data_IF_633171152114
#
_entry.id   IF_633171152114
#
_cell.length_a   1.000
_cell.length_b   1.000
_cell.length_c   1.000
_cell.angle_alpha   90.00
_cell.angle_beta   90.00
_cell.angle_gamma   90.00
#
_symmetry.space_group_name_H-M   'P 1'
#
loop_
_entity.id
_entity.type
_entity.pdbx_description
1 polymer ?
#
# COMPACT_ATOMS: atom_id res chain seq x y z
N UNK A 1 -42.14 -36.50 13.06
CA UNK A 1 -42.99 -36.20 14.15
C UNK A 1 -42.80 -35.84 15.42
N UNK A 2 -43.39 -34.56 15.14
CA UNK A 2 -43.81 -34.05 17.03
C UNK A 2 -44.50 -33.40 16.41
N UNK A 3 -45.96 -33.43 17.10
CA UNK A 3 -47.36 -33.20 16.80
C UNK A 3 -47.33 -31.75 18.14
N UNK A 4 -47.31 -30.69 17.56
CA UNK A 4 -47.99 -29.52 18.67
C UNK A 4 -49.15 -28.53 18.17
N UNK A 5 -50.80 -29.65 18.64
CA UNK A 5 -51.73 -28.92 18.04
C UNK A 5 -52.27 -28.21 19.26
N UNK A 6 -52.80 -26.77 18.90
CA UNK A 6 -53.41 -25.74 19.98
C UNK A 6 -54.88 -25.41 19.17
N UNK A 7 -56.24 -26.36 19.50
CA UNK A 7 -56.66 -25.86 19.21
C UNK A 7 -57.31 -25.16 20.64
N UNK A 8 -58.48 -23.97 20.06
CA UNK A 8 -59.19 -23.28 21.00
C UNK A 8 -60.78 -22.93 20.59
N UNK A 9 -61.52 -23.98 21.19
CA UNK A 9 -62.85 -24.56 21.54
C UNK A 9 -63.74 -23.30 22.09
N UNK A 10 -64.59 -22.40 22.00
CA UNK A 10 -65.45 -21.62 22.90
C UNK A 10 -66.80 -21.83 22.65
N UNK A 11 -67.66 -22.58 23.43
CA UNK A 11 -68.96 -22.73 23.73
C UNK A 11 -69.58 -21.52 24.36
N UNK A 12 -70.33 -21.11 23.73
CA UNK A 12 -71.29 -20.69 24.69
C UNK A 12 -72.45 -21.00 24.62
N UNK A 13 -73.08 -21.23 25.80
CA UNK A 13 -74.73 -22.05 26.16
C UNK A 13 -75.40 -21.01 26.30
N UNK A 14 -76.68 -20.91 24.74
CA UNK A 14 -77.53 -20.71 25.44
C UNK A 14 -78.90 -21.67 24.93
N UNK A 15 -79.69 -22.12 25.94
CA UNK A 15 -80.44 -23.28 25.85
C UNK A 15 -81.64 -23.07 24.65
N UNK A 16 -81.48 -24.27 23.58
CA UNK A 16 -82.85 -24.73 23.36
C UNK A 16 -82.32 -25.30 21.82
N UNK A 17 -82.76 -26.99 22.24
CA UNK A 17 -82.25 -28.02 21.00
C UNK A 17 -81.13 -27.77 20.26
N UNK A 18 -80.30 -29.37 20.20
CA UNK A 18 -78.93 -29.56 19.37
C UNK A 18 -79.65 -29.03 17.53
N UNK A 19 -79.40 -28.12 17.13
CA UNK A 19 -78.90 -28.04 15.90
C UNK A 19 -78.33 -28.41 15.14
N UNK A 20 -77.97 -29.18 13.92
CA UNK A 20 -76.85 -29.81 13.47
C UNK A 20 -75.97 -28.65 12.93
N UNK A 21 -74.67 -29.73 13.11
CA UNK A 21 -73.51 -28.55 12.82
C UNK A 21 -74.04 -28.29 11.41
N UNK A 22 -73.10 -27.10 10.84
CA UNK A 22 -72.91 -26.28 9.64
C UNK A 22 -71.68 -27.01 8.85
N UNK A 23 -72.13 -27.47 7.94
CA UNK A 23 -70.90 -27.67 6.88
C UNK A 23 -69.55 -27.12 7.45
N UNK A 24 -68.29 -27.90 7.52
CA UNK A 24 -67.20 -27.84 8.10
C UNK A 24 -66.58 -26.32 6.99
N UNK A 25 -66.56 -25.51 7.70
CA UNK A 25 -65.22 -24.52 7.02
C UNK A 25 -64.40 -25.20 6.68
N UNK A 26 -63.98 -25.59 5.04
CA UNK A 26 -62.69 -25.35 4.94
C UNK A 26 -61.85 -24.79 4.84
N UNK A 27 -61.04 -24.66 5.93
CA UNK A 27 -59.55 -24.53 5.96
C UNK A 27 -58.54 -24.53 4.29
N UNK A 28 -59.19 -22.98 3.88
CA UNK A 28 -58.27 -22.32 2.85
C UNK A 28 -57.04 -22.42 2.94
N UNK A 29 -56.09 -23.36 3.35
CA UNK A 29 -54.54 -23.34 3.18
C UNK A 29 -53.64 -22.19 2.50
N UNK A 30 -53.66 -21.34 1.97
CA UNK A 30 -53.41 -20.23 1.61
C UNK A 30 -51.66 -20.78 1.82
N UNK A 31 -51.40 -21.62 1.03
CA UNK A 31 -49.90 -22.26 0.71
C UNK A 31 -49.11 -20.94 -0.28
N UNK A 32 -49.09 -19.68 0.78
CA UNK A 32 -47.95 -18.90 -0.38
C UNK A 32 -47.19 -19.56 -1.18
N UNK A 33 -47.11 -19.52 -2.49
CA UNK A 33 -45.89 -20.55 -3.77
C UNK A 33 -44.72 -19.49 -3.30
N UNK A 34 -43.95 -20.20 -2.60
CA UNK A 34 -42.74 -19.91 -2.85
C UNK A 34 -41.66 -19.07 -3.62
N UNK A 35 -41.38 -18.13 -3.69
CA UNK A 35 -40.97 -16.96 -4.44
C UNK A 35 -39.34 -17.37 -4.15
N UNK A 36 -38.34 -16.23 -5.10
CA UNK A 36 -37.23 -16.28 -5.08
C UNK A 36 -36.69 -15.15 -3.77
N UNK A 37 -35.82 -15.10 -3.64
CA UNK A 37 -35.62 -14.62 -1.72
C UNK A 37 -34.87 -12.99 -2.24
N UNK A 38 -35.88 -12.03 -1.32
CA UNK A 38 -35.47 -11.10 -1.49
C UNK A 38 -33.21 -10.46 -1.53
N UNK A 39 -33.20 -9.52 -1.81
CA UNK A 39 -31.90 -9.01 -1.65
C UNK A 39 -31.17 -8.82 0.06
N UNK A 40 -29.76 -9.70 0.32
CA UNK A 40 -29.49 -9.86 1.38
C UNK A 40 -28.91 -8.37 1.71
N UNK A 41 -28.24 -8.50 3.11
CA UNK A 41 -27.80 -6.79 3.61
C UNK A 41 -26.45 -6.61 2.99
N UNK A 42 -26.42 -5.07 3.04
CA UNK A 42 -24.91 -4.77 2.58
C UNK A 42 -23.33 -5.25 3.19
N UNK A 43 -23.07 -5.89 2.51
CA UNK A 43 -21.71 -6.49 2.84
C UNK A 43 -20.49 -5.73 3.50
N UNK A 44 -20.06 -6.19 4.42
CA UNK A 44 -18.94 -5.62 5.44
C UNK A 44 -17.73 -6.47 5.32
N UNK A 45 -16.68 -5.73 4.64
CA UNK A 45 -15.74 -6.20 3.98
C UNK A 45 -14.60 -6.15 5.32
N UNK A 46 -13.68 -6.98 5.90
CA UNK A 46 -13.02 -6.64 6.92
C UNK A 46 -11.25 -7.28 6.08
N UNK A 47 -10.64 -6.40 5.35
CA UNK A 47 -9.09 -6.44 4.33
C UNK A 47 -8.34 -6.85 5.52
N UNK A 48 -7.71 -8.28 4.87
CA UNK A 48 -6.53 -8.78 5.58
C UNK A 48 -4.94 -8.70 4.50
N UNK A 49 -4.30 -9.47 4.77
CA UNK A 49 -3.15 -9.18 3.59
C UNK A 49 -3.63 -9.27 2.58
N UNK A 50 -3.44 -10.44 1.80
CA UNK A 50 -3.70 -10.58 0.65
C UNK A 50 -5.12 -11.25 0.15
N UNK A 51 -5.86 -11.17 1.06
CA UNK A 51 -7.48 -11.54 0.87
C UNK A 51 -8.41 -10.88 1.71
N UNK A 52 -9.56 -11.01 1.81
CA UNK A 52 -10.61 -10.10 2.24
C UNK A 52 -12.31 -10.76 3.00
N UNK A 53 -11.71 -10.92 3.95
CA UNK A 53 -12.87 -11.56 4.94
C UNK A 53 -14.72 -10.99 4.11
N UNK A 54 -15.76 -11.39 3.46
CA UNK A 54 -16.65 -10.63 3.56
C UNK A 54 -17.77 -11.15 4.55
N UNK A 55 -18.67 -10.52 4.89
CA UNK A 55 -19.75 -10.61 5.67
C UNK A 55 -20.89 -10.20 5.77
N UNK A 56 -22.12 -10.44 5.76
CA UNK A 56 -23.31 -9.84 5.52
C UNK A 56 -24.17 -10.42 6.40
N UNK A 57 -25.72 -10.21 6.23
CA UNK A 57 -27.02 -10.32 7.23
C UNK A 57 -27.92 -10.94 6.04
N UNK A 58 -28.64 -11.98 6.19
CA UNK A 58 -28.98 -13.06 5.21
C UNK A 58 -30.48 -11.75 5.23
N UNK A 59 -31.45 -11.93 3.94
CA UNK A 59 -32.76 -11.18 3.38
C UNK A 59 -33.35 -11.58 4.26
N UNK A 60 -33.98 -10.04 4.48
CA UNK A 60 -35.53 -10.20 5.31
C UNK A 60 -36.47 -10.63 4.99
N UNK A 61 -37.23 -10.93 3.73
CA UNK A 61 -37.71 -11.51 3.15
C UNK A 61 -36.66 -13.04 2.23
N UNK A 62 -37.08 -13.78 2.76
CA UNK A 62 -36.98 -15.13 1.91
C UNK A 62 -37.52 -16.06 0.63
N UNK A 63 -38.83 -15.23 0.52
CA UNK A 63 -39.85 -15.42 -0.59
C UNK A 63 -40.53 -16.39 0.18
N UNK A 64 -40.47 -16.81 1.03
CA UNK A 64 -41.41 -17.79 1.83
C UNK A 64 -40.72 -19.66 1.38
N UNK A 65 -39.20 -19.83 1.32
CA UNK A 65 -38.38 -20.72 1.39
C UNK A 65 -37.33 -20.58 1.95
N UNK A 66 -36.58 -21.49 2.32
CA UNK A 66 -35.39 -20.91 3.76
C UNK A 66 -34.07 -21.10 2.06
N UNK A 67 -33.43 -20.08 2.30
CA UNK A 67 -32.00 -19.67 1.52
C UNK A 67 -31.37 -21.08 1.72
N UNK A 68 -30.58 -21.29 0.39
CA UNK A 68 -30.22 -22.45 0.35
C UNK A 68 -28.50 -22.26 0.13
N UNK A 69 -28.54 -20.91 -0.74
CA UNK A 69 -26.78 -20.62 -0.72
C UNK A 69 -26.69 -18.72 -1.07
N UNK A 70 -25.78 -18.68 -0.84
CA UNK A 70 -25.26 -17.36 -1.93
C UNK A 70 -23.93 -17.60 -2.91
N UNK A 71 -24.46 -16.16 -3.88
CA UNK A 71 -23.55 -16.18 -4.48
C UNK A 71 -22.61 -14.77 -4.09
N UNK A 72 -21.42 -15.12 -4.34
CA UNK A 72 -20.67 -13.91 -4.18
C UNK A 72 -20.04 -13.01 -5.85
N UNK A 73 -20.38 -11.83 -5.80
CA UNK A 73 -19.87 -10.97 -7.00
C UNK A 73 -19.07 -9.80 -6.68
N UNK A 74 -18.14 -10.07 -7.48
CA UNK A 74 -17.32 -9.07 -7.29
C UNK A 74 -16.57 -8.61 -8.71
N UNK A 75 -16.45 -6.98 -8.29
CA UNK A 75 -16.00 -6.18 -9.60
C UNK A 75 -14.75 -5.17 -9.12
N UNK A 76 -14.01 -5.07 -10.23
CA UNK A 76 -13.08 -3.98 -10.21
C UNK A 76 -13.37 -2.87 -10.16
N UNK A 77 -13.65 -1.62 -9.14
CA UNK A 77 -14.16 -0.43 -9.30
C UNK A 77 -13.27 0.58 -10.32
N UNK A 78 -12.20 0.14 -10.60
CA UNK A 78 -10.98 0.77 -11.72
C UNK A 78 -11.37 0.31 -13.33
N UNK A 79 -12.42 -0.22 -13.40
CA UNK A 79 -12.71 -1.07 -15.23
C UNK A 79 -13.42 -0.67 -15.64
N UNK A 80 -13.66 0.16 -16.81
CA UNK A 80 -14.74 1.03 -17.47
C UNK A 80 -15.74 -0.74 -17.47
N UNK A 81 -15.39 -1.66 -17.87
CA UNK A 81 -16.60 -2.69 -18.33
C UNK A 81 -17.57 -2.21 -17.32
N UNK A 82 -17.44 -1.91 -15.83
CA UNK A 82 -18.29 -2.17 -14.92
C UNK A 82 -19.64 -3.55 -14.80
N UNK A 83 -18.23 -4.77 -15.40
CA UNK A 83 -18.97 -6.01 -15.09
C UNK A 83 -18.56 -6.67 -13.67
N UNK A 84 -20.02 -7.30 -12.94
CA UNK A 84 -19.94 -8.11 -12.02
C UNK A 84 -19.66 -9.50 -12.59
N UNK A 85 -18.70 -10.74 -11.39
CA UNK A 85 -17.99 -11.66 -11.85
C UNK A 85 -18.47 -12.51 -10.54
N UNK A 86 -19.23 -13.77 -10.48
CA UNK A 86 -19.04 -14.92 -9.80
C UNK A 86 -18.03 -14.99 -9.26
N UNK A 87 -17.33 -15.39 -7.71
CA UNK A 87 -16.43 -15.53 -7.52
C UNK A 87 -16.57 -17.13 -6.48
N UNK A 88 -17.70 -17.60 -6.10
CA UNK A 88 -17.77 -18.85 -5.34
C UNK A 88 -17.60 -19.71 -6.18
N UNK A 89 -17.39 -19.86 -7.64
CA UNK A 89 -17.69 -20.96 -8.77
C UNK A 89 -17.46 -22.63 -8.66
N UNK A 90 -17.12 -22.90 -7.50
CA UNK A 90 -16.73 -24.07 -6.90
C UNK A 90 -16.83 -24.18 -5.69
N UNK A 91 -17.93 -23.85 -4.83
CA UNK A 91 -17.95 -23.89 -3.49
C UNK A 91 -19.70 -23.00 -3.63
N UNK A 92 -20.27 -24.23 -2.93
CA UNK A 92 -21.53 -23.66 -2.27
C UNK A 92 -21.21 -23.00 -0.78
N UNK A 93 -21.53 -21.91 -0.69
CA UNK A 93 -21.55 -21.21 0.72
C UNK A 93 -23.19 -21.03 1.14
N UNK A 94 -23.41 -21.84 2.08
CA UNK A 94 -24.44 -22.18 3.14
C UNK A 94 -24.33 -20.93 4.06
N UNK A 95 -23.34 -20.38 4.36
CA UNK A 95 -23.21 -19.06 6.21
C UNK A 95 -23.23 -17.89 4.97
N UNK A 96 -22.94 -16.83 6.15
CA UNK A 96 -23.36 -15.58 6.16
C UNK A 96 -22.01 -14.59 5.81
N UNK A 97 -20.70 -15.46 5.75
CA UNK A 97 -19.35 -15.31 5.07
C UNK A 97 -18.57 -15.78 4.81
N UNK A 98 -17.81 -15.39 3.79
CA UNK A 98 -16.57 -15.64 2.85
C UNK A 98 -15.15 -15.25 2.47
N UNK A 99 -14.53 -15.79 2.40
CA UNK A 99 -12.62 -15.51 2.31
C UNK A 99 -12.90 -15.22 0.64
N UNK A 100 -12.65 -13.67 0.43
CA UNK A 100 -11.79 -13.50 -1.08
C UNK A 100 -10.45 -13.62 -1.35
N UNK A 101 -10.38 -14.82 -2.00
CA UNK A 101 -8.65 -15.30 -2.40
C UNK A 101 -8.17 -14.41 -3.99
N UNK A 102 -6.99 -14.08 -4.39
CA UNK A 102 -6.54 -14.02 -5.55
C UNK A 102 -7.10 -12.61 -5.93
N UNK A 103 -6.88 -12.00 -4.95
CA UNK A 103 -6.87 -10.24 -5.48
C UNK A 103 -5.70 -10.00 -5.54
N UNK A 104 -5.72 -8.68 -6.69
CA UNK A 104 -4.76 -8.09 -6.83
C UNK A 104 -4.31 -6.70 -5.69
N UNK A 105 -3.28 -6.45 -5.44
CA UNK A 105 -2.65 -5.55 -4.78
C UNK A 105 -3.00 -4.03 -5.38
N UNK A 106 -3.42 -2.91 -4.88
CA UNK A 106 -3.85 -1.73 -5.18
C UNK A 106 -4.83 -1.47 -6.20
N UNK A 107 -5.37 -2.64 -6.49
CA UNK A 107 -6.62 -2.65 -6.53
C UNK A 107 -8.42 -2.33 -6.00
N UNK A 108 -9.07 -1.09 -6.49
CA UNK A 108 -10.15 -0.68 -5.89
C UNK A 108 -11.19 -2.27 -5.85
N UNK A 109 -11.97 -2.90 -5.02
CA UNK A 109 -12.81 -3.47 -5.47
C UNK A 109 -14.21 -3.21 -4.45
N UNK A 110 -14.98 -4.11 -5.12
CA UNK A 110 -16.88 -3.71 -4.72
C UNK A 110 -17.04 -5.27 -4.78
N UNK A 111 -17.60 -5.37 -3.84
CA UNK A 111 -18.54 -6.98 -3.66
C UNK A 111 -20.02 -6.62 -3.16
N UNK A 112 -20.78 -7.50 -3.96
CA UNK A 112 -22.26 -7.54 -3.59
C UNK A 112 -22.38 -9.23 -3.43
N UNK A 113 -23.69 -9.49 -2.58
CA UNK A 113 -24.10 -10.77 -2.38
C UNK A 113 -25.39 -11.30 -3.29
N UNK A 114 -25.96 -12.61 -3.80
CA UNK A 114 -27.27 -12.62 -4.03
C UNK A 114 -27.17 -14.12 -3.50
N UNK A 115 -29.00 -14.14 -2.91
CA UNK A 115 -29.05 -14.71 -1.74
C UNK A 115 -29.77 -15.91 -2.87
N UNK A 116 -30.24 -17.66 -3.34
CA UNK A 116 -30.74 -18.72 -3.64
C UNK A 116 -31.31 -19.64 -2.89
N UNK A 117 -32.70 -19.79 -3.18
CA UNK A 117 -33.55 -20.66 -2.61
C UNK A 117 -33.96 -21.95 -3.55
N UNK A 118 -35.08 -22.92 -3.00
CA UNK A 118 -35.36 -23.49 -4.33
C UNK A 118 -36.15 -22.97 -5.16
N UNK A 119 -36.56 -21.93 -5.34
CA UNK A 119 -37.39 -21.38 -6.57
C UNK A 119 -36.74 -20.79 -7.65
N UNK A 120 -34.99 -20.04 -7.29
CA UNK A 120 -33.68 -19.94 -7.95
C UNK A 120 -33.47 -19.04 -7.19
N UNK A 121 -32.14 -18.14 -7.75
CA UNK A 121 -31.34 -16.89 -7.38
C UNK A 121 -32.45 -15.33 -7.26
N UNK A 122 -32.08 -14.66 -6.43
CA UNK A 122 -32.79 -13.34 -6.17
C UNK A 122 -32.70 -12.55 -6.65
N UNK A 123 -32.52 -11.12 -6.53
CA UNK A 123 -31.82 -10.02 -6.25
C UNK A 123 -30.58 -10.00 -5.51
N UNK A 124 -29.77 -9.02 -6.31
CA UNK A 124 -27.94 -8.34 -5.58
C UNK A 124 -28.47 -7.54 -4.32
N UNK A 125 -27.92 -7.46 -3.24
CA UNK A 125 -27.38 -6.93 -2.35
C UNK A 125 -26.76 -5.10 -2.69
N UNK A 126 -26.94 -4.29 -1.78
CA UNK A 126 -25.90 -3.10 -2.63
C UNK A 126 -24.75 -3.44 -2.27
N UNK A 127 -23.69 -3.24 -3.32
CA UNK A 127 -21.95 -3.02 -2.78
C UNK A 127 -21.77 -2.67 -2.20
N UNK A 128 -20.87 -3.27 -1.32
CA UNK A 128 -19.85 -2.89 -0.46
C UNK A 128 -19.56 -1.10 -0.39
N UNK A 129 -19.03 -1.06 0.84
CA UNK A 129 -17.76 0.53 0.64
C UNK A 129 -16.50 -0.21 -0.38
N UNK A 130 -15.89 0.76 -1.21
CA UNK A 130 -15.00 0.34 -2.19
C UNK A 130 -13.97 0.00 -1.07
N UNK A 131 -13.11 -1.21 -1.13
CA UNK A 131 -11.74 -1.44 -0.45
C UNK A 131 -10.84 -1.88 -1.55
N UNK A 132 -9.49 -1.85 -1.13
CA UNK A 132 -8.26 -2.34 -2.09
C UNK A 132 -7.12 -3.06 -0.83
N UNK A 133 -6.81 -4.05 -1.62
CA UNK A 133 -5.49 -5.07 -1.12
C UNK A 133 -4.34 -4.25 -1.23
N UNK A 134 -3.75 -4.27 0.27
CA UNK A 134 -2.59 -3.51 0.32
C UNK A 134 -1.66 -4.79 1.16
N UNK A 135 -1.10 -5.18 0.02
CA UNK A 135 -0.27 -6.36 0.38
C UNK A 135 1.24 -5.95 0.88
N UNK A 136 1.07 -5.90 2.19
CA UNK A 136 2.76 -5.49 3.24
C UNK A 136 3.84 -7.07 2.47
N UNK A 137 4.41 -6.91 1.33
CA UNK A 137 5.34 -7.80 1.35
C UNK A 137 6.33 -7.26 2.22
N UNK A 138 5.94 -7.92 3.64
CA UNK A 138 7.39 -8.33 4.76
C UNK A 138 8.67 -9.32 3.77
N UNK A 139 9.39 -9.12 2.99
CA UNK A 139 9.92 -9.67 2.71
C UNK A 139 11.41 -10.19 3.45
N UNK A 140 11.06 -10.70 3.68
CA UNK A 140 12.76 -10.77 4.95
C UNK A 140 13.48 -9.82 3.39
N UNK A 141 14.12 -9.01 4.32
CA UNK A 141 15.49 -8.29 3.36
C UNK A 141 16.48 -9.69 3.32
N UNK A 142 16.53 -9.34 1.73
CA UNK A 142 17.87 -10.59 1.88
C UNK A 142 19.27 -9.33 2.28
N UNK A 143 19.08 -9.95 3.78
CA UNK A 143 19.85 -9.87 4.57
C UNK A 143 21.49 -10.46 3.89
N UNK A 144 21.86 -9.73 3.26
CA UNK A 144 22.98 -9.72 2.80
C UNK A 144 23.82 -10.09 4.04
N UNK A 145 24.27 -12.07 4.55
CA UNK A 145 24.39 -12.21 5.58
C UNK A 145 25.66 -11.82 5.41
N UNK A 146 26.56 -11.38 6.28
CA UNK A 146 27.90 -11.64 6.60
C UNK A 146 29.26 -11.93 5.58
N UNK A 147 28.90 -10.30 4.63
CA UNK A 147 30.61 -10.61 4.07
C UNK A 147 30.86 -8.66 3.88
N UNK A 148 29.97 -7.69 4.00
CA UNK A 148 30.37 -6.59 3.99
C UNK A 148 31.21 -5.73 5.55
N UNK A 149 31.82 -6.12 5.71
CA UNK A 149 33.05 -5.91 6.53
C UNK A 149 33.14 -4.35 6.76
N UNK A 150 32.21 -3.64 7.28
CA UNK A 150 31.84 -2.33 6.91
C UNK A 150 30.92 -2.28 8.34
N UNK A 151 31.61 -1.20 9.29
CA UNK A 151 30.69 -0.39 10.33
C UNK A 151 30.34 0.78 9.64
N UNK A 152 28.89 0.63 9.48
CA UNK A 152 27.83 2.12 9.40
C UNK A 152 27.89 2.52 7.97
N UNK A 153 26.74 1.81 7.42
CA UNK A 153 26.95 1.98 5.43
C UNK A 153 25.55 3.38 5.88
N UNK A 154 26.69 3.94 4.99
CA UNK A 154 26.06 5.75 4.80
C UNK A 154 24.91 5.65 3.80
N UNK A 155 25.11 5.04 2.61
CA UNK A 155 24.50 5.14 1.45
C UNK A 155 24.82 3.52 0.57
N UNK A 156 23.80 3.04 -0.54
CA UNK A 156 24.01 1.93 -1.41
C UNK A 156 23.76 2.76 -2.83
N UNK A 157 24.17 2.20 -3.94
CA UNK A 157 23.13 2.53 -5.27
C UNK A 157 23.62 0.93 -5.71
N UNK A 158 22.89 0.64 -6.91
CA UNK A 158 23.02 -0.69 -7.61
C UNK A 158 22.80 -0.07 -9.26
N UNK A 159 23.97 -0.43 -10.06
CA UNK A 159 23.97 0.24 -11.22
C UNK A 159 22.74 -1.15 -12.35
N UNK A 160 22.49 -1.12 -13.53
CA UNK A 160 21.89 -1.71 -14.41
C UNK A 160 22.80 -2.82 -14.57
N UNK A 161 24.49 -2.51 -14.60
CA UNK A 161 25.33 -3.51 -14.73
C UNK A 161 25.70 -4.54 -13.84
N UNK A 162 24.47 -4.37 -12.56
CA UNK A 162 24.66 -4.81 -11.71
C UNK A 162 25.74 -4.91 -10.42
N UNK A 163 26.67 -3.77 -10.04
CA UNK A 163 27.24 -3.23 -9.62
C UNK A 163 27.15 -2.37 -8.56
N UNK A 164 27.43 -3.18 -7.07
CA UNK A 164 26.60 -2.73 -5.89
C UNK A 164 27.52 -1.74 -5.26
N UNK A 165 27.16 -0.68 -5.52
CA UNK A 165 27.88 0.50 -4.72
C UNK A 165 27.88 0.52 -3.54
N UNK A 166 28.59 0.41 -2.05
CA UNK A 166 28.30 0.62 -0.82
C UNK A 166 29.83 1.62 -0.85
N UNK A 167 28.93 2.87 -0.12
CA UNK A 167 29.52 3.88 0.79
C UNK A 167 29.56 3.54 2.53
N UNK A 168 30.55 3.19 3.51
CA UNK A 168 30.41 3.12 4.39
C UNK A 168 31.48 3.34 5.36
N UNK A 169 31.23 3.91 6.20
CA UNK A 169 32.13 4.35 7.40
C UNK A 169 33.09 5.81 6.84
N UNK A 170 34.19 5.30 6.19
CA UNK A 170 35.42 6.03 5.19
C UNK A 170 35.35 5.65 3.94
N UNK A 171 34.65 4.98 3.57
CA UNK A 171 35.25 4.25 2.06
C UNK A 171 34.38 4.28 1.36
N UNK A 172 34.68 4.16 0.01
CA UNK A 172 33.37 3.85 -0.72
C UNK A 172 33.89 2.55 -1.58
N UNK A 173 32.82 1.21 -1.37
CA UNK A 173 33.39 -0.06 -2.40
C UNK A 173 32.06 -0.51 -3.13
N UNK A 174 32.80 -0.74 -4.25
CA UNK A 174 32.19 -1.11 -5.30
C UNK A 174 32.50 -2.65 -5.50
N UNK A 175 31.10 -3.51 -5.58
CA UNK A 175 31.39 -4.96 -5.51
C UNK A 175 30.30 -5.75 -6.79
N UNK A 176 30.52 -6.62 -7.06
CA UNK A 176 29.88 -7.08 -8.16
C UNK A 176 28.91 -7.79 -7.87
N UNK A 177 27.49 -8.34 -8.49
CA UNK A 177 26.90 -8.88 -8.14
C UNK A 177 26.93 -10.38 -7.32
N UNK A 178 28.26 -11.55 -7.59
CA UNK A 178 28.29 -11.73 -6.74
C UNK A 178 29.09 -11.73 -5.20
N UNK A 179 29.37 -10.79 -5.11
CA UNK A 179 29.42 -9.69 -3.86
C UNK A 179 31.11 -9.70 -3.97
N UNK A 180 31.97 -10.08 -5.01
CA UNK A 180 33.24 -10.03 -5.27
C UNK A 180 33.62 -8.40 -5.28
N UNK A 181 34.64 -7.85 -4.49
CA UNK A 181 35.01 -6.47 -4.50
C UNK A 181 35.87 -6.08 -5.88
N UNK A 182 35.14 -5.57 -6.49
CA UNK A 182 35.84 -4.65 -8.14
C UNK A 182 36.67 -3.66 -7.20
N UNK A 183 36.84 -2.74 -6.48
CA UNK A 183 37.38 -1.94 -6.49
C UNK A 183 37.24 -1.32 -4.93
N UNK A 184 37.96 -1.19 -4.17
CA UNK A 184 37.77 0.39 -3.44
C UNK A 184 38.48 1.97 -3.76
N UNK A 185 37.17 2.73 -3.92
CA UNK A 185 37.53 3.97 -4.02
C UNK A 185 38.35 4.70 -2.75
N UNK A 186 38.35 4.40 -1.76
CA UNK A 186 39.34 5.25 -0.78
C UNK A 186 38.47 6.18 -0.24
N UNK A 187 37.87 7.14 -1.34
CA UNK A 187 37.32 8.12 -0.76
C UNK A 187 35.95 8.24 0.55
N UNK A 188 35.98 9.42 1.19
CA UNK A 188 34.69 8.80 1.91
C UNK A 188 33.51 10.16 1.20
N UNK A 189 32.56 9.73 0.66
CA UNK A 189 31.59 10.14 -0.16
C UNK A 189 30.47 10.08 1.13
N UNK A 190 29.44 10.54 1.06
CA UNK A 190 27.80 10.45 1.71
C UNK A 190 27.07 10.16 1.42
N UNK A 191 26.44 10.28 -0.10
CA UNK A 191 25.76 10.04 -1.02
C UNK A 191 26.44 9.15 -2.47
N UNK A 192 25.37 8.33 -2.79
CA UNK A 192 25.57 7.86 -4.23
C UNK A 192 23.96 7.94 -5.29
N UNK A 193 24.12 8.39 -6.28
CA UNK A 193 22.67 8.07 -7.01
C UNK A 193 23.83 7.91 -8.58
N UNK A 194 22.84 6.71 -9.82
CA UNK A 194 23.43 6.35 -10.84
C UNK A 194 22.66 6.92 -11.89
N UNK A 195 23.16 7.76 -13.11
CA UNK A 195 22.65 8.96 -13.45
C UNK A 195 22.17 7.73 -14.55
N UNK A 196 21.39 8.63 -15.72
CA UNK A 196 20.81 7.67 -16.93
C UNK A 196 21.50 6.85 -17.67
N UNK A 197 22.80 7.41 -17.67
CA UNK A 197 24.13 6.75 -18.48
C UNK A 197 24.70 5.33 -17.71
N UNK A 198 24.65 5.35 -16.55
CA UNK A 198 24.96 4.65 -16.13
C UNK A 198 26.23 4.72 -15.14
N UNK A 199 27.10 6.14 -15.26
CA UNK A 199 27.71 6.95 -14.57
C UNK A 199 27.35 7.08 -12.76
N UNK A 200 28.48 6.59 -11.94
CA UNK A 200 28.07 6.98 -10.25
C UNK A 200 28.38 8.40 -10.27
N UNK A 201 27.29 8.52 -9.44
CA UNK A 201 27.34 10.54 -9.12
C UNK A 201 27.81 10.27 -7.32
N UNK A 202 28.63 11.08 -6.99
CA UNK A 202 28.55 11.40 -5.80
C UNK A 202 28.53 12.70 -5.15
N UNK A 203 28.39 12.96 -4.02
CA UNK A 203 28.53 14.45 -2.69
C UNK A 203 29.47 13.42 -1.68
N UNK A 204 30.41 14.39 -1.25
CA UNK A 204 30.58 14.29 -0.19
C UNK A 204 30.79 14.74 1.15
N UNK A 205 30.24 15.88 1.31
CA UNK A 205 29.54 17.14 2.08
C UNK A 205 29.98 18.25 1.60
N UNK A 206 30.61 18.56 0.58
CA UNK A 206 31.38 19.80 0.16
C UNK A 206 30.71 20.14 -0.84
N UNK A 207 30.77 21.19 -2.18
CA UNK A 207 29.98 22.18 -3.13
C UNK A 207 30.07 21.33 -4.40
N UNK A 208 30.74 19.94 -4.42
CA UNK A 208 31.56 19.60 -5.14
C UNK A 208 31.06 18.54 -5.34
N UNK A 209 30.56 17.59 -7.18
CA UNK A 209 29.91 16.77 -7.53
C UNK A 209 30.58 15.49 -8.34
N UNK A 210 30.77 14.45 -7.57
CA UNK A 210 32.08 13.58 -8.10
C UNK A 210 31.06 12.62 -9.29
N UNK A 211 31.97 12.46 -10.43
CA UNK A 211 31.25 11.14 -11.46
C UNK A 211 32.68 10.36 -11.39
N UNK A 212 32.09 9.09 -11.64
CA UNK A 212 33.50 7.89 -11.70
C UNK A 212 32.01 6.71 -12.34
N UNK A 213 33.15 5.96 -13.33
CA UNK A 213 32.10 5.01 -14.27
C UNK A 213 31.86 3.64 -13.35
N UNK A 214 30.36 2.89 -13.75
CA UNK A 214 30.47 1.76 -12.68
C UNK A 214 31.24 1.02 -12.02
N UNK A 215 31.93 0.85 -12.64
CA UNK A 215 33.78 0.09 -12.31
C UNK A 215 34.27 1.14 -11.23
N UNK A 216 33.99 2.32 -11.17
CA UNK A 216 34.66 3.33 -10.05
C UNK A 216 35.87 3.49 -10.19
N UNK A 217 36.20 4.36 -11.69
CA UNK A 217 37.49 4.92 -12.26
C UNK A 217 36.84 6.56 -12.38
N UNK A 218 37.34 7.54 -11.36
CA UNK A 218 36.88 8.86 -11.48
C UNK A 218 37.20 9.67 -13.29
N UNK A 219 36.15 10.27 -13.65
CA UNK A 219 35.46 10.71 -14.42
C UNK A 219 36.26 12.15 -14.57
N UNK A 220 35.36 12.65 -13.94
CA UNK A 220 35.38 14.54 -13.31
C UNK A 220 34.49 14.87 -12.10
N UNK A 221 34.94 15.87 -11.47
CA UNK A 221 33.90 16.69 -10.84
C UNK A 221 33.35 18.01 -11.36
N UNK A 222 32.45 18.44 -10.94
CA UNK A 222 32.10 19.85 -11.16
C UNK A 222 31.99 20.37 -9.97
N UNK A 223 31.81 22.07 -9.47
CA UNK A 223 32.11 22.84 -8.42
C UNK A 223 30.60 23.57 -8.58
N UNK A 224 29.42 22.83 -7.58
CA UNK A 224 28.11 23.78 -7.43
C UNK A 224 28.47 25.36 -7.39
N UNK A 225 27.90 25.86 -7.84
CA UNK A 225 28.28 27.62 -7.96
C UNK A 225 26.89 28.34 -7.67
N UNK A 226 27.49 29.21 -6.36
CA UNK A 226 26.68 29.93 -5.71
C UNK A 226 26.51 30.43 -3.96
N UNK A 227 27.81 29.43 -3.62
CA UNK A 227 28.71 29.45 -2.41
C UNK A 227 27.74 29.68 -0.92
N UNK A 228 27.04 28.28 -0.82
CA UNK A 228 27.69 27.86 0.65
C UNK A 228 26.99 26.36 0.69
N UNK A 229 27.49 25.26 -0.32
CA UNK A 229 26.55 24.21 -0.15
C UNK A 229 27.27 23.49 0.47
N UNK A 230 26.09 22.31 1.41
CA UNK A 230 26.72 21.39 2.16
C UNK A 230 25.72 20.34 1.72
N UNK A 231 26.19 19.81 0.15
CA UNK A 231 25.20 18.98 -0.49
C UNK A 231 25.62 17.27 0.06
N UNK A 232 24.33 16.74 0.43
CA UNK A 232 23.85 15.56 0.95
C UNK A 232 23.43 14.73 0.25
N UNK A 233 21.99 14.60 0.10
CA UNK A 233 21.04 13.97 -0.66
C UNK A 233 21.60 14.22 -2.72
N UNK A 234 21.85 13.23 -2.97
CA UNK A 234 21.81 13.47 -4.25
C UNK A 234 20.63 12.60 -5.05
N UNK A 235 19.61 13.29 -6.37
CA UNK A 235 19.55 12.27 -6.91
C UNK A 235 19.35 12.23 -8.41
N UNK A 236 18.96 11.61 -9.58
CA UNK A 236 19.00 11.86 -10.93
C UNK A 236 17.62 11.77 -11.26
N UNK A 237 17.30 12.95 -11.88
CA UNK A 237 16.17 13.11 -12.88
C UNK A 237 15.80 12.47 -13.93
N UNK A 238 14.62 12.00 -14.70
CA UNK A 238 14.31 11.39 -15.90
C UNK A 238 15.31 12.46 -17.12
N UNK A 239 15.15 13.57 -16.76
CA UNK A 239 15.83 14.50 -18.02
C UNK A 239 17.53 14.63 -17.64
N UNK A 240 18.05 13.34 -16.99
CA UNK A 240 19.50 13.69 -16.76
C UNK A 240 19.90 14.71 -16.10
N UNK A 241 19.00 15.41 -15.17
CA UNK A 241 19.60 16.73 -14.50
C UNK A 241 19.89 15.89 -12.91
N UNK A 242 20.65 16.81 -12.17
CA UNK A 242 20.68 16.15 -10.92
C UNK A 242 19.95 17.02 -10.08
N UNK A 243 19.47 16.77 -9.16
CA UNK A 243 18.63 17.26 -7.81
C UNK A 243 19.78 17.22 -6.44
N UNK A 244 19.57 17.77 -5.63
CA UNK A 244 20.44 17.79 -4.63
C UNK A 244 20.21 18.79 -3.91
N UNK A 245 20.59 18.45 -2.37
CA UNK A 245 20.01 18.99 -1.03
C UNK A 245 20.94 19.65 -0.45
N UNK A 246 20.72 20.97 0.19
CA UNK A 246 21.54 21.68 0.55
C UNK A 246 21.45 22.13 2.11
N UNK A 247 21.75 21.33 3.05
CA UNK A 247 21.85 21.94 4.51
C UNK A 247 22.10 23.08 5.02
N UNK A 248 22.88 24.02 4.35
CA UNK A 248 23.13 24.88 4.79
C UNK A 248 21.62 26.06 4.40
N UNK A 249 21.59 26.26 3.08
CA UNK A 249 20.11 26.65 2.88
C UNK A 249 19.13 26.40 3.42
N UNK A 250 18.84 24.85 3.68
CA UNK A 250 17.78 24.21 4.28
C UNK A 250 16.76 24.11 2.66
N UNK A 251 17.47 23.74 1.60
CA UNK A 251 16.47 23.53 0.20
C UNK A 251 17.18 22.92 -0.77
N UNK A 252 16.44 22.45 -1.95
CA UNK A 252 16.73 21.67 -3.26
C UNK A 252 17.18 22.53 -4.23
N UNK A 253 18.23 22.19 -5.08
CA UNK A 253 18.99 22.29 -6.15
C UNK A 253 18.58 21.64 -7.35
N UNK A 254 17.86 21.85 -8.67
CA UNK A 254 18.28 21.56 -9.65
C UNK A 254 19.56 21.81 -10.24
N UNK A 255 20.66 20.67 -10.36
CA UNK A 255 22.06 21.31 -10.80
C UNK A 255 22.66 20.67 -12.07
N UNK A 256 23.14 21.56 -12.92
CA UNK A 256 23.21 20.62 -14.70
C UNK A 256 24.81 20.10 -14.44
N UNK A 257 24.48 19.24 -15.19
CA UNK A 257 25.72 18.11 -14.93
C UNK A 257 26.87 18.58 -15.63
N UNK A 258 26.64 19.21 -16.87
CA UNK A 258 28.06 19.57 -17.27
C UNK A 258 28.47 21.37 -17.02
N UNK A 259 27.79 21.59 -16.31
CA UNK A 259 28.21 23.20 -15.72
C UNK A 259 28.08 23.35 -14.37
N UNK A 260 27.59 22.81 -13.82
CA UNK A 260 27.86 23.17 -12.34
C UNK A 260 27.06 24.05 -11.97
N UNK A 261 26.11 24.54 -12.59
CA UNK A 261 24.93 25.69 -12.52
C UNK A 261 23.78 25.12 -11.87
N UNK A 262 23.74 25.52 -10.69
CA UNK A 262 22.37 25.14 -10.03
C UNK A 262 21.39 26.26 -10.09
N UNK A 263 19.85 25.70 -10.23
CA UNK A 263 18.91 26.72 -9.84
C UNK A 263 18.02 25.71 -8.60
N UNK A 264 17.63 27.15 -7.98
CA UNK A 264 16.89 26.91 -6.13
C UNK A 264 15.48 26.18 -7.17
N UNK A 265 15.51 24.59 -6.69
CA UNK A 265 13.78 24.50 -7.07
C UNK A 265 13.11 24.26 -5.77
N UNK A 266 13.22 24.71 -4.31
CA UNK A 266 12.61 25.43 -3.79
C UNK A 266 13.35 26.41 -3.07
N UNK A 267 11.92 27.32 -2.50
CA UNK A 267 12.16 28.32 -1.65
C UNK A 267 12.85 28.37 -0.47
N UNK A 268 13.93 29.15 0.20
CA UNK A 268 15.26 28.98 1.34
C UNK A 268 14.41 28.76 2.42
N UNK A 269 14.76 27.57 3.08
CA UNK A 269 14.47 26.98 4.51
C UNK A 269 12.84 26.59 4.36
N UNK A 270 12.82 25.79 3.30
CA UNK A 270 11.18 25.08 2.75
C UNK A 270 11.71 23.55 3.67
N UNK A 271 13.06 22.89 3.96
CA UNK A 271 13.18 22.27 5.05
C UNK A 271 13.87 22.38 6.15
N UNK A 272 14.02 21.84 7.11
CA UNK A 272 14.93 21.72 8.58
C UNK A 272 15.61 20.63 8.28
N UNK A 273 16.65 20.69 7.58
CA UNK A 273 18.28 19.99 7.39
C UNK A 273 17.64 18.94 6.30
N UNK A 274 17.70 19.23 5.05
CA UNK A 274 17.01 17.82 4.29
C UNK A 274 18.50 17.20 4.54
N UNK A 275 18.49 15.41 4.60
CA UNK A 275 18.96 14.61 4.18
C UNK A 275 19.33 13.82 2.87
N UNK A 276 18.10 13.02 2.30
CA UNK A 276 18.40 12.50 1.38
C UNK A 276 16.97 12.88 0.53
N UNK A 277 17.59 12.58 -0.91
CA UNK A 277 16.15 13.36 -1.40
C UNK A 277 16.27 11.76 -3.40
N UNK A 278 15.17 11.25 -3.17
CA UNK A 278 14.67 10.61 -5.11
C UNK A 278 13.54 11.50 -5.36
N UNK A 279 13.65 10.32 -6.56
CA UNK A 279 11.81 10.69 -7.42
C UNK A 279 11.11 9.36 -7.87
N UNK A 280 10.38 9.74 -8.10
CA UNK A 280 8.92 8.59 -8.82
C UNK A 280 8.91 9.03 -10.08
N UNK A 281 7.31 8.51 -10.48
CA UNK A 281 6.75 8.41 -11.69
C UNK A 281 5.88 9.55 -11.62
N UNK A 282 5.69 10.06 -10.37
CA UNK A 282 4.40 10.76 -9.69
C UNK A 282 4.94 12.28 -9.10
N UNK A 283 5.94 12.41 -8.22
CA UNK A 283 6.17 13.23 -8.07
C UNK A 283 7.98 13.86 -8.49
N UNK A 284 8.19 14.43 -8.62
CA UNK A 284 9.58 15.09 -9.40
C UNK A 284 10.83 15.18 -8.37
N UNK A 285 10.32 15.54 -7.41
CA UNK A 285 11.40 15.62 -6.01
C UNK A 285 10.67 14.64 -4.65
N UNK A 286 11.15 13.86 -4.26
CA UNK A 286 11.03 13.99 -3.08
C UNK A 286 12.22 13.81 -1.50
N UNK A 287 12.10 14.33 -0.76
CA UNK A 287 13.16 14.74 0.21
C UNK A 287 12.34 14.37 1.73
N UNK A 288 13.87 13.71 2.33
CA UNK A 288 13.77 13.39 3.56
C UNK A 288 14.22 14.57 4.60
N UNK A 289 13.49 15.47 5.00
CA UNK A 289 13.18 16.68 6.34
C UNK A 289 13.31 16.29 7.82
N UNK A 290 15.16 16.46 8.07
CA UNK A 290 15.35 15.22 8.79
C UNK A 290 15.04 15.65 10.25
N UNK A 291 15.51 16.99 10.62
CA UNK A 291 15.08 17.63 11.43
C UNK A 291 13.65 18.22 11.65
N UNK A 292 12.92 18.44 10.23
CA UNK A 292 11.28 18.76 9.94
C UNK A 292 10.16 17.69 10.16
N UNK A 293 11.00 16.39 10.58
CA UNK A 293 10.95 14.82 11.07
C UNK A 293 9.93 14.71 10.04
N UNK A 294 9.69 14.80 8.63
CA UNK A 294 8.88 14.83 7.39
C UNK A 294 9.68 14.49 6.43
N UNK A 295 8.74 13.68 5.21
CA UNK A 295 9.34 13.63 3.76
C UNK A 295 7.49 14.55 3.66
N UNK A 296 8.85 15.03 2.31
CA UNK A 296 8.17 16.27 1.65
C UNK A 296 8.26 15.97 0.09
N UNK A 297 7.11 15.72 -0.64
CA UNK A 297 7.19 16.10 -2.06
C UNK A 297 6.97 17.04 -2.77
N UNK A 298 7.85 17.78 -3.82
CA UNK A 298 8.13 18.83 -4.81
C UNK A 298 7.44 18.57 -6.09
N UNK A 299 6.79 19.15 -7.03
CA UNK A 299 6.40 19.22 -8.31
C UNK A 299 7.62 20.18 -9.02
N UNK A 300 7.64 20.16 -9.81
CA UNK A 300 8.59 21.05 -11.17
C UNK A 300 8.90 22.10 -10.79
N UNK A 301 8.07 23.00 -10.41
CA UNK A 301 7.83 24.26 -9.85
C UNK A 301 7.96 24.85 -8.12
N UNK A 302 8.36 23.53 -7.64
CA UNK A 302 9.16 23.64 -6.11
C UNK A 302 7.87 23.51 -5.07
N UNK A 303 6.58 23.63 -5.71
CA UNK A 303 5.34 23.67 -4.40
C UNK A 303 5.82 22.76 -4.17
N UNK A 304 4.81 22.38 -2.61
CA UNK A 304 5.11 20.63 -1.65
C UNK A 304 3.62 20.51 -2.15
N UNK A 305 3.50 19.18 -2.81
CA UNK A 305 2.68 18.74 -3.28
C UNK A 305 2.00 17.82 -2.35
N UNK A 306 2.64 17.34 -1.29
CA UNK A 306 2.64 16.62 0.14
C UNK A 306 3.73 16.78 1.16
N UNK A 307 3.45 16.64 2.62
CA UNK A 307 3.57 15.96 3.42
C UNK A 307 3.54 15.33 4.01
N UNK A 308 4.63 14.58 4.84
CA UNK A 308 4.25 13.26 5.57
C UNK A 308 5.26 12.84 6.57
N UNK A 309 4.37 12.29 8.00
CA UNK A 309 5.38 12.32 9.13
C UNK A 309 5.10 13.37 10.09
N UNK A 310 5.21 13.00 11.26
CA UNK A 310 5.52 13.79 12.54
C UNK A 310 5.84 12.92 13.57
N UNK A 311 6.83 13.98 14.44
CA UNK A 311 7.76 13.03 15.71
C UNK A 311 6.75 11.86 16.08
N UNK A 312 7.20 10.40 16.06
CA UNK A 312 6.93 9.47 17.17
C UNK A 312 7.52 8.55 16.60
N UNK A 313 6.62 7.07 17.32
CA UNK A 313 6.61 5.74 16.97
C UNK A 313 5.51 5.01 16.38
N UNK A 314 4.13 6.18 16.68
CA UNK A 314 3.00 5.39 16.09
C UNK A 314 3.11 5.12 14.51
N UNK A 315 1.76 4.80 13.75
CA UNK A 315 1.53 4.35 12.25
C UNK A 315 1.56 5.86 11.92
N UNK A 316 2.42 6.42 10.39
CA UNK A 316 2.53 7.46 10.26
C UNK A 316 3.73 8.40 10.75
N UNK A 317 4.02 7.97 12.25
CA UNK A 317 5.31 8.47 12.87
C UNK A 317 6.56 8.63 12.14
N UNK A 318 7.62 9.28 12.29
CA UNK A 318 9.03 9.55 12.08
C UNK A 318 10.15 9.82 13.27
N UNK A 319 10.98 9.10 13.38
CA UNK A 319 11.84 10.01 13.92
C UNK A 319 13.57 9.74 13.38
N UNK A 320 13.51 11.41 13.25
CA UNK A 320 14.89 11.56 12.40
C UNK A 320 14.71 10.64 10.60
N UNK A 321 13.98 11.08 10.03
CA UNK A 321 13.89 10.27 8.36
C UNK A 321 15.40 10.48 7.79
N UNK A 322 15.88 9.40 7.70
CA UNK A 322 17.57 9.76 7.21
C UNK A 322 17.02 9.10 5.53
N UNK A 323 17.08 7.48 5.26
CA UNK A 323 16.42 7.18 3.92
C UNK A 323 15.37 7.71 3.66
N UNK A 324 15.45 7.42 2.40
CA UNK A 324 14.23 7.58 1.00
C UNK A 324 14.37 7.00 -0.04
N UNK A 325 13.69 6.23 -0.37
CA UNK A 325 13.73 5.54 -1.75
C UNK A 325 12.46 5.47 -2.26
N UNK A 326 12.09 5.15 -3.45
CA UNK A 326 10.64 4.26 -4.35
C UNK A 326 10.96 3.34 -4.58
N UNK A 327 9.51 2.69 -4.97
CA UNK A 327 9.73 1.39 -5.46
C UNK A 327 8.86 1.68 -6.61
N UNK A 328 8.70 0.43 -7.88
CA UNK A 328 8.52 0.26 -9.09
C UNK A 328 7.10 0.80 -8.70
N UNK A 329 6.37 0.43 -8.07
CA UNK A 329 4.74 1.42 -7.69
C UNK A 329 4.15 2.62 -7.57
N UNK A 330 5.89 3.36 -7.17
CA UNK A 330 6.02 4.87 -6.49
C UNK A 330 5.78 4.67 -5.11
N UNK A 331 5.69 3.63 -4.41
CA UNK A 331 5.67 3.70 -3.03
C UNK A 331 7.14 4.71 -2.50
N UNK A 332 6.86 5.33 -1.34
CA UNK A 332 7.46 5.96 -0.58
C UNK A 332 7.87 5.03 0.04
N UNK A 333 9.13 4.57 -0.04
CA UNK A 333 9.79 4.06 1.29
C UNK A 333 10.98 4.76 2.15
N UNK A 334 10.73 5.04 3.89
CA UNK A 334 11.49 5.92 4.93
C UNK A 334 12.06 4.69 5.77
N UNK A 335 13.84 5.29 5.47
CA UNK A 335 14.91 4.56 6.92
C UNK A 335 14.53 5.78 7.83
N UNK A 336 14.24 5.24 9.10
CA UNK A 336 14.15 7.03 10.06
C UNK A 336 15.42 5.77 11.28
N UNK A 337 15.67 6.86 11.52
CA UNK A 337 16.84 6.66 12.77
C UNK A 337 16.48 5.77 14.00
N UNK A 338 15.52 6.06 14.27
CA UNK A 338 15.14 5.70 15.70
C UNK A 338 13.44 5.06 16.08
N UNK A 339 13.04 4.98 14.64
CA UNK A 339 11.98 4.00 15.33
C UNK A 339 12.47 2.22 15.44
N UNK A 340 13.19 2.29 16.59
CA UNK A 340 13.23 0.59 16.65
C UNK A 340 11.69 0.28 16.38
N UNK A 341 11.36 -1.09 15.24
CA UNK A 341 10.12 -1.69 15.27
C UNK A 341 11.07 -3.00 15.78
N UNK A 342 10.72 -3.02 17.31
CA UNK A 342 10.55 -4.10 18.23
C UNK A 342 9.81 -5.13 17.65
N UNK A 343 9.90 -6.36 17.02
CA UNK A 343 9.29 -7.40 17.15
C UNK A 343 8.13 -7.35 18.62
N UNK A 344 7.29 -7.38 18.33
CA UNK A 344 6.23 -7.99 19.56
C UNK A 344 6.58 -9.32 19.80
N UNK A 345 7.78 -9.52 20.81
CA UNK A 345 7.79 -10.96 21.77
C UNK A 345 6.90 -10.83 22.82
N UNK A 346 5.88 -10.59 22.90
CA UNK A 346 4.42 -11.06 23.74
C UNK A 346 3.50 -11.19 22.53
N UNK A 347 3.30 -12.83 22.69
CA UNK A 347 2.42 -13.77 23.35
C UNK A 347 2.63 -15.68 22.71
N UNK A 348 4.11 -16.06 23.21
CA UNK A 348 2.99 -17.28 23.87
C UNK A 348 3.69 -18.12 24.76
N UNK A 349 2.69 -18.24 25.92
CA UNK A 349 3.31 -19.00 27.03
C UNK A 349 1.94 -20.31 27.19
#
# INVERSE_FOLDING_TARGET
MVDDKIYKAVCELNGHSPSTPSPTSERVDYYQKAVKPGPPGRPVVSVLNDTANVTWTPPQDDGGAKVTSYNIEMRRSDNYNNTWKLVNTDMCVLGTSYLLEGLTSFVNYEVRIVATNEVGTGEPSQPSEIFRIVTVVKSNPIVAKRQLQSSYIWDLAVTSSAHIVVISGSNTKIYASDYSLIKDIGERFYRVTVASDGQLVFTDGSSTIYFYTADGNYIRDITVTGSSYRLYGITTLSTGQLVVCDRNTSSVYIVEQDTGNATPLSAPGTFSNPYYVTTNSKVVVIVSDRDGLSIKGLDQDGQVLFTYGTYGSGEGQLKYPRGVDTDKEDYIVVADHENKSKPDDRNES
#
